data_IF_184180549977
#
_entry.id   IF_184180549977
#
_cell.length_a   1.000
_cell.length_b   1.000
_cell.length_c   1.000
_cell.angle_alpha   90.00
_cell.angle_beta   90.00
_cell.angle_gamma   90.00
#
_symmetry.space_group_name_H-M   'P 1'
#
loop_
_entity.id
_entity.type
_entity.pdbx_description
1 polymer ?
#
# COMPACT_ATOMS: atom_id res chain seq x y z
N UNK A 1 -24.03 24.05 -15.16
CA UNK A 1 -23.66 22.75 -16.19
C UNK A 1 -22.92 21.64 -15.39
N UNK A 2 -23.25 20.72 -14.68
CA UNK A 2 -22.58 19.52 -13.50
C UNK A 2 -21.99 18.94 -15.04
N UNK A 3 -20.57 19.04 -15.04
CA UNK A 3 -19.63 18.01 -15.76
C UNK A 3 -19.73 16.74 -15.16
N UNK A 4 -20.59 15.74 -15.32
CA UNK A 4 -20.59 14.18 -14.98
C UNK A 4 -19.09 14.00 -15.36
N UNK A 5 -18.03 13.52 -14.42
CA UNK A 5 -16.93 13.29 -14.52
C UNK A 5 -16.81 11.94 -15.07
N UNK A 6 -16.87 11.17 -15.88
CA UNK A 6 -16.50 9.69 -15.93
C UNK A 6 -15.45 9.39 -15.19
N UNK A 7 -15.50 8.49 -14.29
CA UNK A 7 -15.02 8.09 -13.26
C UNK A 7 -14.11 6.55 -14.28
N UNK A 8 -14.98 5.89 -15.36
CA UNK A 8 -14.65 5.15 -16.22
C UNK A 8 -13.56 4.80 -16.64
N UNK A 9 -13.43 5.78 -16.92
CA UNK A 9 -12.16 6.15 -18.42
C UNK A 9 -11.26 7.67 -17.57
N UNK A 10 -10.77 7.38 -16.78
CA UNK A 10 -9.38 8.30 -16.40
C UNK A 10 -7.76 7.82 -17.20
N UNK A 11 -7.18 9.14 -17.18
CA UNK A 11 -6.26 9.52 -18.11
C UNK A 11 -5.30 8.25 -17.17
N UNK A 12 -4.27 7.92 -17.69
CA UNK A 12 -3.65 6.62 -17.47
C UNK A 12 -2.81 7.74 -15.81
N UNK A 13 -2.52 8.53 -15.98
CA UNK A 13 -1.39 9.33 -15.42
C UNK A 13 -2.54 9.44 -13.98
N UNK A 14 -3.93 9.85 -13.94
CA UNK A 14 -4.59 10.34 -13.15
C UNK A 14 -5.25 9.04 -11.96
N UNK A 15 -5.00 7.81 -13.14
CA UNK A 15 -5.27 6.30 -12.70
C UNK A 15 -3.50 6.23 -11.56
N UNK A 16 -2.53 6.26 -11.97
CA UNK A 16 -1.50 6.14 -11.43
C UNK A 16 -1.32 6.95 -10.15
N UNK A 17 -1.69 8.36 -10.09
CA UNK A 17 -1.75 8.91 -8.84
C UNK A 17 -2.72 8.20 -7.99
N UNK A 18 -3.95 8.04 -8.44
CA UNK A 18 -5.25 7.14 -7.25
C UNK A 18 -4.10 5.90 -6.77
N UNK A 19 -3.96 5.49 -7.80
CA UNK A 19 -2.31 4.09 -6.68
C UNK A 19 -1.72 4.57 -5.48
N UNK A 20 -1.02 5.53 -6.11
CA UNK A 20 0.41 6.25 -5.32
C UNK A 20 -0.69 6.99 -3.62
N UNK A 21 -1.74 7.59 -4.29
CA UNK A 21 -2.75 8.10 -3.06
C UNK A 21 -2.72 6.81 -2.25
N UNK A 22 -3.89 6.21 -2.80
CA UNK A 22 -3.82 4.96 -2.27
C UNK A 22 -2.86 4.03 -1.03
N UNK A 23 -1.76 3.89 -1.64
CA UNK A 23 -0.76 3.08 -0.89
C UNK A 23 0.06 4.25 0.03
N UNK A 24 -0.11 5.56 0.04
CA UNK A 24 0.96 6.25 0.56
C UNK A 24 0.31 5.64 2.41
N UNK A 25 -1.36 5.55 3.36
CA UNK A 25 -1.23 5.39 3.79
C UNK A 25 -0.63 3.97 4.37
N UNK A 26 -0.99 2.99 3.35
CA UNK A 26 -0.31 1.37 3.47
C UNK A 26 1.39 1.80 4.00
N UNK A 27 1.87 2.43 3.24
CA UNK A 27 2.91 2.64 3.30
C UNK A 27 3.65 3.34 4.71
N UNK A 28 2.86 4.10 5.32
CA UNK A 28 2.95 4.62 7.16
C UNK A 28 2.72 3.61 7.80
N UNK A 29 1.67 2.97 7.41
CA UNK A 29 1.54 1.80 8.41
C UNK A 29 2.64 0.90 8.67
N UNK A 30 2.81 0.54 7.33
CA UNK A 30 4.02 -0.80 7.34
C UNK A 30 5.02 -0.16 7.79
N UNK A 31 5.88 1.17 8.14
CA UNK A 31 7.03 2.02 8.49
C UNK A 31 6.81 1.66 9.90
N UNK A 32 5.84 2.01 10.45
CA UNK A 32 5.18 1.98 11.68
C UNK A 32 4.67 0.63 12.59
N UNK A 33 4.84 -0.73 11.67
CA UNK A 33 4.65 -1.59 11.98
C UNK A 33 6.17 -2.43 11.87
N UNK A 34 6.91 -1.81 11.43
CA UNK A 34 8.19 -2.42 11.47
C UNK A 34 9.16 -1.57 12.70
N UNK A 35 8.94 -0.28 13.04
CA UNK A 35 9.34 0.09 14.21
C UNK A 35 8.59 -0.76 15.78
N UNK A 36 7.36 -1.37 15.46
CA UNK A 36 6.58 -1.96 16.87
C UNK A 36 7.43 -3.30 16.77
N UNK A 37 7.92 -3.75 15.65
CA UNK A 37 8.25 -4.73 15.82
C UNK A 37 9.90 -5.28 16.20
N UNK A 38 10.81 -3.93 16.11
CA UNK A 38 11.72 -3.48 16.61
C UNK A 38 11.70 -3.48 18.12
N UNK A 39 10.80 -2.38 18.66
CA UNK A 39 10.35 -2.02 19.39
C UNK A 39 10.28 -3.35 20.68
N UNK A 40 9.59 -4.18 20.02
CA UNK A 40 9.12 -5.48 20.99
C UNK A 40 10.18 -6.51 20.59
N UNK A 41 11.22 -6.40 20.11
CA UNK A 41 12.29 -7.21 19.82
C UNK A 41 11.77 -8.50 19.13
N UNK A 42 10.95 -8.42 18.19
CA UNK A 42 10.27 -9.72 17.67
C UNK A 42 10.70 -9.59 15.82
N UNK A 43 10.74 -10.50 14.74
CA UNK A 43 11.49 -10.55 13.64
C UNK A 43 10.52 -8.86 13.19
N UNK A 44 11.33 -8.05 12.07
CA UNK A 44 11.01 -7.15 11.35
C UNK A 44 10.77 -7.41 9.79
N UNK A 45 11.02 -8.82 9.76
CA UNK A 45 11.61 -9.01 8.13
C UNK A 45 10.14 -9.45 7.45
N UNK A 46 8.59 -9.77 8.13
CA UNK A 46 7.89 -9.80 7.45
C UNK A 46 7.04 -8.41 7.22
N UNK A 47 7.14 -7.61 8.26
CA UNK A 47 7.04 -6.05 7.49
C UNK A 47 7.56 -5.17 6.86
N UNK A 48 8.82 -5.61 7.04
CA UNK A 48 9.82 -5.04 5.89
C UNK A 48 9.12 -5.51 4.28
N UNK A 49 9.05 -6.51 4.09
CA UNK A 49 8.56 -7.32 3.05
C UNK A 49 7.52 -6.86 2.77
N UNK A 50 6.16 -6.64 3.13
CA UNK A 50 5.00 -5.76 3.33
C UNK A 50 5.17 -4.48 2.50
N UNK A 51 6.14 -3.54 3.42
CA UNK A 51 6.29 -2.63 2.62
C UNK A 51 6.87 -2.63 1.32
N UNK A 52 7.98 -3.52 0.95
CA UNK A 52 8.51 -3.64 -0.65
C UNK A 52 7.62 -3.77 -1.18
N UNK A 53 6.49 -4.88 -0.97
CA UNK A 53 5.38 -5.46 -2.20
C UNK A 53 4.78 -4.19 -2.72
N UNK A 54 4.04 -3.34 -1.22
CA UNK A 54 3.70 -1.93 -1.60
C UNK A 54 4.42 -0.94 -2.35
N UNK A 55 5.32 -0.98 -2.24
CA UNK A 55 6.43 0.14 -3.52
C UNK A 55 6.42 -0.48 -4.78
N UNK A 56 6.40 -1.69 -5.02
CA UNK A 56 6.15 -2.26 -6.16
C UNK A 56 5.13 -2.35 -6.86
N UNK A 57 3.85 -2.00 -6.15
CA UNK A 57 2.57 -2.06 -6.94
C UNK A 57 2.38 -0.78 -8.04
N UNK A 58 3.21 0.50 -8.13
CA UNK A 58 3.68 1.13 -8.90
C UNK A 58 3.97 0.68 -10.30
N UNK A 59 5.49 -0.50 -10.32
CA UNK A 59 5.81 -0.91 -11.43
C UNK A 59 4.73 -2.06 -12.03
N UNK A 60 3.81 -2.73 -11.17
CA UNK A 60 2.92 -3.88 -11.61
C UNK A 60 2.26 -3.50 -12.23
N UNK A 61 1.19 -2.18 -11.13
CA UNK A 61 0.11 -1.69 -11.75
C UNK A 61 -0.63 -0.68 -12.55
N UNK A 62 -0.87 -0.21 -13.96
CA UNK A 62 -1.24 1.34 -14.37
C UNK A 62 -2.62 1.62 -13.61
N UNK A 63 -3.43 0.74 -13.11
CA UNK A 63 -4.91 1.24 -12.74
C UNK A 63 -5.31 0.51 -11.79
N UNK A 64 -6.02 1.54 -10.84
CA UNK A 64 -6.39 0.97 -9.31
C UNK A 64 -7.61 -0.04 -8.78
N UNK A 65 -7.87 -0.31 -10.48
CA UNK A 65 -9.20 -1.63 -9.58
C UNK A 65 -8.76 -2.22 -10.09
N UNK A 66 -6.94 -2.67 -10.60
CA UNK A 66 -6.87 -3.99 -11.13
C UNK A 66 -5.59 -4.60 -10.04
N UNK A 67 -5.00 -3.55 -8.85
CA UNK A 67 -4.17 -3.83 -7.99
C UNK A 67 -4.76 -4.76 -6.69
N UNK A 68 -4.20 -5.39 -6.90
CA UNK A 68 -3.74 -6.71 -5.78
C UNK A 68 -2.87 -6.21 -4.41
N UNK A 69 -3.65 -5.87 -3.27
CA UNK A 69 -3.03 -5.30 -2.46
C UNK A 69 -2.39 -6.27 -1.74
N UNK A 70 -1.17 -6.55 -0.92
CA UNK A 70 -0.62 -7.14 -0.32
C UNK A 70 -1.26 -7.33 1.26
N UNK A 71 -1.50 -8.66 1.51
CA UNK A 71 -1.56 -9.19 3.16
C UNK A 71 -0.92 -8.77 3.78
N UNK A 72 -1.65 -7.66 5.06
CA UNK A 72 -1.14 -6.87 5.81
C UNK A 72 -0.48 -8.13 7.04
N UNK A 73 0.80 -8.05 7.52
CA UNK A 73 1.13 -8.98 8.24
C UNK A 73 0.79 -8.76 9.45
N UNK A 74 0.39 -10.05 10.21
CA UNK A 74 -0.49 -9.87 12.09
C UNK A 74 1.16 -9.29 13.04
N UNK A 75 0.91 -8.42 13.80
CA UNK A 75 1.57 -8.53 14.89
C UNK A 75 1.87 -9.69 15.74
N UNK A 76 2.68 -10.77 15.84
CA UNK A 76 2.62 -11.89 17.04
C UNK A 76 2.11 -11.27 18.42
N UNK A 77 1.35 -11.78 19.43
CA UNK A 77 1.77 -11.20 20.56
C UNK A 77 2.98 -11.87 21.48
N UNK A 78 3.61 -11.27 21.86
CA UNK A 78 4.87 -11.72 22.91
C UNK A 78 4.44 -12.66 23.73
N UNK A 79 4.85 -14.07 23.59
CA UNK A 79 4.58 -14.76 24.80
C UNK A 79 5.48 -14.44 26.23
#
# INVERSE_FOLDING_TARGET
MDKEFNYNNLNPECELILIRESRKPLLIEADYLVNIALDNGVDIAPYRQYRQKLRDITQTYTTLKDVVWPQKPSLQPSL
#
